data_IF_556999438340
#
_entry.id   IF_556999438340
#
_cell.length_a   1.000
_cell.length_b   1.000
_cell.length_c   1.000
_cell.angle_alpha   90.00
_cell.angle_beta   90.00
_cell.angle_gamma   90.00
#
_symmetry.space_group_name_H-M   'P 1'
#
loop_
_entity.id
_entity.type
_entity.pdbx_description
1 polymer ?
#
# COMPACT_ATOMS: atom_id res chain seq x y z
N UNK A 1 -22.57 1.45 -2.74
CA UNK A 1 -21.61 2.99 -2.49
C UNK A 1 -22.33 3.65 -3.32
N UNK A 2 -22.25 3.55 -5.05
CA UNK A 2 -23.04 3.71 -6.35
C UNK A 2 -24.25 4.67 -6.03
N UNK A 3 -24.99 3.47 -5.82
CA UNK A 3 -26.52 3.83 -5.33
C UNK A 3 -26.85 5.06 -4.26
N UNK A 4 -25.72 4.89 -2.94
CA UNK A 4 -25.92 6.17 -2.22
C UNK A 4 -25.60 7.64 -2.63
N UNK A 5 -24.27 7.39 -3.56
CA UNK A 5 -23.65 8.38 -3.97
C UNK A 5 -25.02 9.13 -4.86
N UNK A 6 -25.65 8.17 -5.92
CA UNK A 6 -26.51 9.00 -6.86
C UNK A 6 -27.61 8.99 -6.57
N UNK A 7 -28.12 9.14 -5.20
CA UNK A 7 -28.96 9.63 -4.38
C UNK A 7 -29.09 10.72 -4.17
N UNK A 8 -28.29 11.70 -4.24
CA UNK A 8 -28.24 12.77 -3.85
C UNK A 8 -26.92 14.14 -5.00
N UNK A 9 -26.44 13.09 -5.84
CA UNK A 9 -25.73 13.53 -6.68
C UNK A 9 -26.07 14.44 -7.98
N UNK A 10 -25.81 15.09 -8.39
CA UNK A 10 -26.13 15.92 -9.70
C UNK A 10 -26.59 15.08 -10.65
N UNK A 11 -27.14 15.02 -11.96
CA UNK A 11 -27.22 14.33 -12.85
C UNK A 11 -26.20 14.01 -13.77
N UNK A 12 -24.85 15.01 -13.61
CA UNK A 12 -24.22 15.24 -14.43
C UNK A 12 -22.97 14.70 -14.18
N UNK A 13 -22.90 15.01 -12.61
CA UNK A 13 -21.89 14.02 -11.59
C UNK A 13 -22.28 12.69 -11.39
N UNK A 14 -22.95 11.92 -12.22
CA UNK A 14 -23.64 10.45 -11.27
C UNK A 14 -22.00 9.79 -11.64
N UNK A 15 -22.13 8.63 -10.38
CA UNK A 15 -21.15 7.63 -10.10
C UNK A 15 -21.65 6.22 -11.12
N UNK A 16 -20.77 5.44 -12.09
CA UNK A 16 -21.33 4.54 -12.13
C UNK A 16 -20.56 3.52 -11.66
N UNK A 17 -20.47 2.28 -12.02
CA UNK A 17 -20.06 0.97 -11.20
C UNK A 17 -18.47 0.52 -11.27
N UNK A 18 -18.35 1.29 -12.64
CA UNK A 18 -16.71 0.92 -13.71
C UNK A 18 -15.81 2.40 -12.98
N UNK A 19 -15.92 3.49 -12.77
CA UNK A 19 -15.63 4.86 -12.45
C UNK A 19 -15.34 4.45 -10.68
N UNK A 20 -16.17 3.69 -9.86
CA UNK A 20 -16.06 3.56 -8.91
C UNK A 20 -15.05 2.31 -8.03
N UNK A 21 -14.98 1.29 -9.39
CA UNK A 21 -14.00 0.05 -9.07
C UNK A 21 -12.38 0.97 -9.60
N UNK A 22 -12.63 1.33 -10.73
CA UNK A 22 -11.06 2.46 -11.20
C UNK A 22 -11.14 3.06 -10.12
N UNK A 23 -11.70 4.21 -9.44
CA UNK A 23 -11.26 4.90 -8.01
C UNK A 23 -10.68 3.67 -6.85
N UNK A 24 -11.66 2.74 -6.74
CA UNK A 24 -10.70 1.63 -5.82
C UNK A 24 -9.54 1.07 -6.13
N UNK A 25 -9.13 0.84 -7.60
CA UNK A 25 -7.61 -0.02 -8.56
C UNK A 25 -7.12 0.82 -8.29
N UNK A 26 -7.07 2.65 -7.79
CA UNK A 26 -6.51 3.72 -8.15
C UNK A 26 -5.04 3.27 -7.78
N UNK A 27 -3.84 2.67 -7.06
CA UNK A 27 -2.66 1.87 -6.76
C UNK A 27 -2.20 1.41 -7.68
N UNK A 28 -3.07 0.11 -8.31
CA UNK A 28 -3.19 -0.89 -9.66
C UNK A 28 -3.15 0.03 -10.94
N UNK A 29 -3.48 0.86 -11.23
CA UNK A 29 -3.70 1.81 -12.70
C UNK A 29 -2.49 2.33 -13.05
N UNK A 30 -1.52 2.60 -12.23
CA UNK A 30 -0.34 2.69 -12.91
C UNK A 30 0.63 1.86 -13.27
N UNK A 31 0.85 0.60 -13.04
CA UNK A 31 0.77 -0.77 -13.30
C UNK A 31 -0.07 -1.05 -14.52
N UNK A 32 -1.31 -0.84 -14.50
CA UNK A 32 -1.93 -1.34 -15.70
C UNK A 32 -1.75 -0.45 -16.92
N UNK A 33 -1.86 0.85 -16.47
CA UNK A 33 -1.21 1.69 -18.24
C UNK A 33 0.17 1.27 -18.49
N UNK A 34 1.02 1.32 -17.72
CA UNK A 34 2.38 0.54 -18.09
C UNK A 34 2.25 -0.83 -18.70
N UNK A 35 1.74 -1.42 -18.53
CA UNK A 35 1.23 -3.13 -19.52
C UNK A 35 0.44 -2.74 -20.69
N UNK A 36 0.07 -1.87 -20.77
CA UNK A 36 -1.37 -1.97 -21.76
C UNK A 36 -1.15 -0.79 -22.76
N UNK A 37 -0.37 0.55 -22.34
CA UNK A 37 -0.12 1.67 -23.53
C UNK A 37 0.36 1.38 -24.03
N UNK A 38 0.43 2.03 -25.27
CA UNK A 38 1.81 2.70 -26.36
C UNK A 38 2.56 3.32 -25.75
N UNK A 39 4.14 2.86 -26.01
CA UNK A 39 5.23 3.89 -25.58
C UNK A 39 4.76 5.37 -25.56
N UNK A 40 4.43 5.99 -26.37
CA UNK A 40 4.31 7.52 -26.92
C UNK A 40 2.94 8.10 -25.38
N UNK A 41 1.98 7.15 -25.46
CA UNK A 41 0.47 7.76 -24.37
C UNK A 41 1.96 7.66 -22.93
N UNK A 42 2.58 6.65 -22.87
CA UNK A 42 3.28 6.50 -21.46
C UNK A 42 4.14 7.95 -21.21
N UNK A 43 4.46 8.28 -22.09
CA UNK A 43 5.54 9.69 -22.08
C UNK A 43 4.31 10.67 -21.82
N UNK A 44 3.49 11.07 -22.57
CA UNK A 44 2.26 11.97 -22.56
C UNK A 44 1.96 11.37 -20.69
N UNK A 45 1.69 10.86 -20.45
CA UNK A 45 1.20 10.15 -19.77
C UNK A 45 2.44 10.64 -18.10
N UNK A 46 3.61 10.41 -18.42
CA UNK A 46 4.59 10.72 -17.30
C UNK A 46 4.84 12.05 -16.94
N UNK A 47 4.48 12.54 -17.98
CA UNK A 47 5.00 14.40 -18.01
C UNK A 47 3.23 14.96 -17.56
N UNK A 48 2.00 14.48 -17.60
CA UNK A 48 1.21 14.68 -17.07
C UNK A 48 0.77 14.58 -15.92
N UNK A 49 0.54 13.13 -15.43
CA UNK A 49 0.47 12.34 -14.40
C UNK A 49 1.52 11.87 -13.75
N UNK A 50 2.66 12.32 -13.21
CA UNK A 50 4.06 11.69 -12.80
C UNK A 50 4.01 10.71 -11.84
N UNK A 51 3.19 11.46 -10.71
CA UNK A 51 2.73 10.21 -9.71
C UNK A 51 2.21 9.12 -10.12
N UNK A 52 1.83 8.54 -11.36
CA UNK A 52 1.02 6.87 -11.27
C UNK A 52 2.16 6.31 -11.99
N UNK A 53 3.57 6.56 -12.26
CA UNK A 53 4.97 5.76 -12.59
C UNK A 53 5.98 6.46 -12.21
N UNK A 54 6.14 7.01 -11.11
CA UNK A 54 7.29 7.45 -10.04
C UNK A 54 7.00 7.52 -8.63
N UNK A 55 5.77 7.38 -8.16
CA UNK A 55 5.58 7.17 -6.58
C UNK A 55 6.08 6.07 -6.35
N UNK A 56 6.92 5.77 -5.39
CA UNK A 56 7.47 4.83 -4.31
C UNK A 56 7.05 5.61 -2.72
N UNK A 57 5.55 4.32 -2.39
CA UNK A 57 5.24 4.64 -1.02
C UNK A 57 5.30 4.09 0.10
N UNK A 58 5.73 4.37 1.03
CA UNK A 58 5.44 4.33 2.91
C UNK A 58 6.94 4.02 3.22
N UNK A 59 6.67 3.88 4.64
CA UNK A 59 7.58 3.15 5.31
C UNK A 59 6.80 2.37 6.72
N UNK A 60 7.39 1.24 6.87
CA UNK A 60 6.72 0.04 8.35
C UNK A 60 8.08 -0.26 8.62
N UNK A 61 7.43 -0.64 9.93
CA UNK A 61 8.63 -1.05 10.72
C UNK A 61 7.38 -1.99 12.23
N UNK A 62 7.83 -2.99 12.34
CA UNK A 62 7.68 -3.95 13.22
C UNK A 62 8.87 -4.22 14.69
N UNK A 63 8.44 -3.34 15.88
CA UNK A 63 9.39 -3.54 16.37
C UNK A 63 9.37 -4.50 17.85
N UNK A 64 9.65 -5.45 17.99
CA UNK A 64 9.28 -5.92 19.96
C UNK A 64 10.05 -5.36 20.88
N UNK A 65 9.93 -4.78 21.69
CA UNK A 65 10.34 -3.83 22.92
C UNK A 65 9.76 -4.88 24.42
N UNK A 66 10.35 -4.65 25.44
CA UNK A 66 10.21 -5.05 27.12
C UNK A 66 8.34 -5.81 27.13
N UNK A 67 7.60 -5.17 26.65
CA UNK A 67 6.49 -4.87 27.29
C UNK A 67 5.25 -4.70 25.75
N UNK A 68 5.48 -4.77 25.07
CA UNK A 68 4.72 -4.79 23.66
C UNK A 68 5.20 -5.25 22.32
N UNK A 69 4.37 -5.39 21.45
CA UNK A 69 5.14 -5.05 20.14
C UNK A 69 4.08 -4.31 19.29
N UNK A 70 4.81 -3.08 18.63
CA UNK A 70 4.60 -2.49 17.54
C UNK A 70 4.42 -2.74 16.17
N UNK A 71 3.44 -2.34 15.71
CA UNK A 71 3.15 -2.35 14.23
C UNK A 71 2.83 -0.89 13.26
N UNK A 72 4.02 -0.06 13.29
CA UNK A 72 3.85 0.95 12.61
C UNK A 72 3.85 1.08 11.76
N UNK A 73 2.97 2.20 10.74
CA UNK A 73 3.29 2.51 9.10
C UNK A 73 2.79 4.20 9.12
N UNK A 74 4.18 4.70 7.98
CA UNK A 74 3.36 6.31 7.97
C UNK A 74 3.27 6.15 6.02
N UNK A 75 2.25 6.49 5.60
CA UNK A 75 1.94 6.49 4.36
C UNK A 75 2.79 7.48 4.09
N UNK A 76 3.08 7.07 2.51
CA UNK A 76 3.84 8.29 1.68
C UNK A 76 3.15 8.29 0.33
N UNK A 77 2.16 9.96 0.19
CA UNK A 77 1.50 10.30 -0.81
C UNK A 77 1.49 11.53 -1.24
N UNK A 78 1.08 11.77 -2.43
CA UNK A 78 0.84 13.69 -2.22
C UNK A 78 -0.32 14.30 -1.40
N UNK A 79 0.58 15.32 -0.93
CA UNK A 79 -0.17 15.93 0.08
C UNK A 79 -1.95 16.33 -0.36
N UNK A 80 -1.82 16.08 -1.51
CA UNK A 80 -3.88 16.77 -1.91
C UNK A 80 -4.61 15.17 -1.79
N UNK A 81 -4.08 14.43 -0.79
CA UNK A 81 -4.86 13.03 -0.16
C UNK A 81 -5.31 13.09 0.63
N UNK A 82 -4.62 14.05 1.32
CA UNK A 82 -4.63 13.89 2.93
C UNK A 82 -6.69 14.06 3.54
N UNK A 83 -7.49 14.05 3.00
CA UNK A 83 -8.62 13.55 2.78
C UNK A 83 -8.80 12.39 3.42
N UNK A 84 -8.88 11.86 4.73
CA UNK A 84 -8.88 10.68 5.66
C UNK A 84 -9.71 10.33 6.38
N UNK A 85 -10.45 8.87 6.45
CA UNK A 85 -10.99 8.12 7.40
C UNK A 85 -10.14 7.19 7.52
N UNK A 86 -10.64 6.71 9.05
CA UNK A 86 -10.83 5.63 9.76
C UNK A 86 -11.77 4.93 9.96
N UNK A 87 -11.33 3.87 8.89
CA UNK A 87 -12.71 2.70 9.01
C UNK A 87 -12.64 1.24 9.72
N UNK A 88 -13.82 0.92 10.13
CA UNK A 88 -14.21 -0.19 10.35
C UNK A 88 -15.31 -0.76 10.13
N UNK A 89 -15.16 -2.40 9.53
CA UNK A 89 -16.60 -2.33 8.67
C UNK A 89 -16.67 -3.83 9.50
N UNK A 90 -17.62 -4.16 9.76
CA UNK A 90 -18.14 -5.46 10.81
C UNK A 90 -19.61 -6.49 9.85
N UNK A 91 -19.06 -7.99 9.60
CA UNK A 91 -20.20 -8.46 8.87
C UNK A 91 -20.02 -9.84 9.61
N UNK A 92 -21.36 -10.09 10.44
CA UNK A 92 -21.31 -11.07 11.65
C UNK A 92 -20.27 -10.65 12.97
N UNK A 93 -19.21 -12.02 13.55
CA UNK A 93 -18.49 -12.15 14.13
C UNK A 93 -17.04 -11.27 13.24
N UNK A 94 -16.88 -10.95 11.76
CA UNK A 94 -15.45 -11.03 11.49
C UNK A 94 -15.57 -8.84 11.12
N UNK A 95 -14.17 -8.33 11.33
CA UNK A 95 -14.23 -6.87 11.33
C UNK A 95 -12.89 -6.72 10.43
N UNK A 96 -12.83 -5.80 10.17
CA UNK A 96 -11.62 -5.60 9.55
C UNK A 96 -11.77 -3.65 9.64
N UNK A 97 -10.63 -3.80 10.60
CA UNK A 97 -10.52 -1.88 10.80
C UNK A 97 -9.13 -1.63 10.33
N UNK A 98 -9.14 0.07 9.56
CA UNK A 98 -8.04 0.49 8.56
C UNK A 98 -8.13 1.82 8.51
N UNK A 99 -6.93 2.35 8.04
CA UNK A 99 -6.80 3.48 7.66
C UNK A 99 -6.91 3.48 5.67
N UNK A 100 -7.59 4.78 5.82
CA UNK A 100 -8.65 4.66 4.56
C UNK A 100 -8.80 6.03 4.09
N UNK A 101 -9.41 6.66 2.88
CA UNK A 101 -10.39 7.39 2.48
C UNK A 101 -11.37 7.49 1.55
N UNK A 102 -12.34 8.90 1.30
CA UNK A 102 -13.28 8.49 0.88
C UNK A 102 -14.04 7.90 -0.61
N UNK A 103 -14.61 7.37 -0.09
CA UNK A 103 -15.27 5.97 -1.80
C UNK A 103 -14.17 5.31 -1.48
N UNK A 104 -13.40 4.82 -1.34
CA UNK A 104 -12.38 4.06 -1.35
C UNK A 104 -12.86 2.41 -0.10
N UNK A 105 -13.12 1.32 -0.18
CA UNK A 105 -13.92 0.22 0.14
C UNK A 105 -12.34 -0.75 1.13
N UNK A 106 -11.57 0.17 1.31
CA UNK A 106 -9.98 -0.81 1.73
C UNK A 106 -9.35 0.52 2.06
N UNK A 107 -8.13 0.02 2.38
CA UNK A 107 -6.67 1.11 2.88
C UNK A 107 -6.39 1.25 1.39
N UNK A 108 -5.57 2.20 1.29
CA UNK A 108 -4.38 2.63 0.04
C UNK A 108 -2.92 3.16 0.87
N UNK A 109 -3.36 2.82 1.86
CA UNK A 109 -1.86 2.98 2.73
C UNK A 109 -0.79 1.89 2.54
N UNK A 110 -1.47 0.79 2.74
CA UNK A 110 -1.81 -0.07 3.23
C UNK A 110 -2.09 -0.93 5.33
N UNK A 111 -3.01 -0.21 5.54
CA UNK A 111 -3.14 -0.65 7.15
C UNK A 111 -4.12 -1.10 7.44
N UNK A 112 -4.11 -2.31 8.22
CA UNK A 112 -5.29 -2.98 9.13
C UNK A 112 -4.75 -3.35 10.32
N UNK A 113 -6.15 -3.85 11.14
CA UNK A 113 -5.78 -4.79 12.18
C UNK A 113 -7.39 -5.97 11.79
N UNK A 114 -7.66 -6.77 11.94
CA UNK A 114 -8.46 -7.77 11.66
C UNK A 114 -8.85 -8.59 12.93
N UNK A 115 -10.58 -9.30 12.39
CA UNK A 115 -10.82 -9.63 13.69
C UNK A 115 -10.30 -11.00 14.23
N UNK A 116 -9.32 -11.18 13.72
CA UNK A 116 -8.27 -12.49 14.09
C UNK A 116 -6.95 -12.39 14.94
N UNK A 117 -7.09 -10.21 15.03
CA UNK A 117 -5.66 -10.10 15.46
C UNK A 117 -4.82 -9.80 14.98
N UNK A 118 -5.03 -10.56 13.59
CA UNK A 118 -3.63 -10.22 12.57
C UNK A 118 -3.67 -8.35 12.46
N UNK A 119 -2.14 -7.94 12.45
CA UNK A 119 -1.42 -6.61 12.16
C UNK A 119 -1.32 -6.92 10.27
N UNK A 120 -1.60 -5.69 9.86
CA UNK A 120 -1.38 -6.45 8.55
C UNK A 120 -0.98 -4.87 7.58
N UNK A 121 0.35 -4.84 7.20
CA UNK A 121 0.52 -3.50 6.36
C UNK A 121 0.99 -4.09 5.18
N UNK A 122 1.56 -3.01 4.00
CA UNK A 122 2.93 -2.82 2.96
C UNK A 122 2.97 -2.02 2.88
N UNK A 123 4.51 -2.50 1.71
CA UNK A 123 5.00 -1.01 1.07
C UNK A 123 5.67 -1.10 -0.13
N UNK A 124 4.97 -0.21 -0.94
CA UNK A 124 4.72 -0.72 -2.42
C UNK A 124 6.63 -0.83 -3.22
N UNK A 125 6.68 -2.11 -3.41
CA UNK A 125 8.20 -2.37 -4.67
C UNK A 125 7.64 -2.00 -6.28
N UNK A 126 8.09 -0.84 -6.38
CA UNK A 126 7.98 -0.23 -7.85
C UNK A 126 8.77 -1.56 -8.78
N UNK A 127 8.13 -1.74 -9.63
CA UNK A 127 8.58 -2.71 -10.66
C UNK A 127 9.45 -2.21 -11.87
N UNK A 128 10.26 -2.18 -12.25
CA UNK A 128 11.05 -1.13 -12.69
C UNK A 128 11.50 -1.36 -14.55
N UNK A 129 11.27 -3.22 -14.95
CA UNK A 129 11.32 -4.08 -15.45
C UNK A 129 10.12 -3.88 -16.23
N UNK A 130 10.09 -2.95 -17.45
CA UNK A 130 8.72 -2.50 -18.31
C UNK A 130 8.09 -3.67 -18.80
N UNK A 131 8.99 -4.64 -19.21
CA UNK A 131 8.85 -5.75 -20.36
C UNK A 131 7.80 -7.01 -19.18
N UNK A 132 8.26 -7.12 -17.79
CA UNK A 132 7.76 -7.91 -16.83
C UNK A 132 6.23 -7.71 -16.59
N UNK A 133 6.15 -5.94 -16.99
CA UNK A 133 4.59 -5.41 -16.86
C UNK A 133 4.01 -5.89 -17.50
N UNK A 134 4.73 -6.33 -19.39
CA UNK A 134 3.44 -5.87 -20.26
C UNK A 134 3.42 -7.56 -20.86
N UNK A 135 3.92 -8.34 -19.80
CA UNK A 135 4.02 -9.29 -20.48
C UNK A 135 3.39 -10.83 -19.71
N UNK A 136 2.96 -9.77 -18.15
CA UNK A 136 2.48 -10.67 -17.32
C UNK A 136 1.68 -10.15 -16.20
N UNK A 137 1.32 -8.58 -15.97
CA UNK A 137 0.32 -8.34 -15.93
C UNK A 137 -1.41 -9.03 -16.43
N UNK A 138 -2.22 -9.80 -15.65
CA UNK A 138 -3.12 -10.40 -16.09
C UNK A 138 -4.04 -9.90 -16.31
N UNK A 139 -4.95 -9.85 -17.57
CA UNK A 139 -6.63 -9.68 -17.52
C UNK A 139 -7.84 -10.72 -17.14
N UNK A 140 -7.08 -11.87 -16.83
CA UNK A 140 -7.91 -12.80 -16.19
C UNK A 140 -7.76 -12.92 -14.35
N UNK A 141 -7.49 -12.19 -14.39
CA UNK A 141 -7.31 -11.99 -12.62
C UNK A 141 -8.11 -11.24 -11.73
N UNK A 142 -7.74 -11.11 -10.34
CA UNK A 142 -8.05 -10.27 -9.22
C UNK A 142 -7.61 -9.07 -8.79
N UNK A 143 -7.83 -7.77 -8.78
CA UNK A 143 -7.62 -6.87 -8.38
C UNK A 143 -7.15 -7.12 -6.80
N UNK A 144 -5.78 -6.06 -6.68
CA UNK A 144 -4.94 -6.43 -5.34
C UNK A 144 -5.91 -6.08 -4.13
N UNK A 145 -6.26 -4.62 -4.46
CA UNK A 145 -7.33 -4.27 -2.78
C UNK A 145 -8.51 -5.55 -2.75
N UNK A 146 -8.73 -6.56 -4.02
CA UNK A 146 -10.42 -7.39 -3.56
C UNK A 146 -9.63 -8.35 -3.02
N UNK A 147 -7.98 -9.01 -3.28
CA UNK A 147 -7.41 -9.66 -2.70
C UNK A 147 -7.07 -9.32 -1.47
N UNK A 148 -7.00 -8.56 -0.87
CA UNK A 148 -6.41 -7.93 0.19
C UNK A 148 -7.70 -8.16 0.97
N UNK A 149 -8.91 -7.05 1.11
CA UNK A 149 -9.94 -7.24 1.63
C UNK A 149 -10.50 -8.80 1.80
N UNK A 150 -10.36 -9.74 0.82
CA UNK A 150 -10.92 -10.95 1.39
C UNK A 150 -10.20 -11.76 1.74
N UNK A 151 -8.93 -11.30 1.88
CA UNK A 151 -7.86 -12.46 2.94
C UNK A 151 -8.00 -11.42 4.47
N UNK A 152 -8.11 -10.11 4.65
CA UNK A 152 -8.47 -9.29 5.72
C UNK A 152 -9.69 -10.10 6.49
N UNK A 153 -10.63 -10.54 5.75
CA UNK A 153 -12.36 -10.91 6.01
C UNK A 153 -11.85 -12.33 6.55
N UNK A 154 -10.92 -13.33 5.86
CA UNK A 154 -11.02 -14.72 5.92
C UNK A 154 -9.60 -15.61 6.32
N UNK A 155 -8.77 -14.78 6.58
CA UNK A 155 -7.49 -15.23 7.23
C UNK A 155 -7.94 -15.90 8.87
N UNK A 156 -7.51 -16.59 9.59
CA UNK A 156 -7.31 -16.88 10.78
C UNK A 156 -5.89 -16.86 11.19
N UNK A 157 -4.61 -16.90 10.54
CA UNK A 157 -3.16 -16.74 10.90
C UNK A 157 -2.29 -16.10 9.96
N UNK A 158 -1.60 -15.89 10.07
CA UNK A 158 -0.44 -14.99 9.32
C UNK A 158 0.26 -16.19 7.47
N UNK A 159 -0.21 -17.31 7.89
CA UNK A 159 -0.16 -18.13 6.27
C UNK A 159 -1.14 -18.15 5.56
N UNK A 160 -2.10 -18.67 6.26
CA UNK A 160 -3.35 -18.09 5.81
C UNK A 160 -3.89 -16.98 5.06
N UNK A 161 -3.36 -16.00 5.49
CA UNK A 161 -3.59 -15.01 4.93
C UNK A 161 -2.53 -14.50 3.22
N UNK A 162 -1.78 -14.95 4.04
CA UNK A 162 -0.67 -14.73 2.50
C UNK A 162 -1.03 -16.15 1.60
N UNK A 163 -2.01 -16.91 1.56
CA UNK A 163 -2.19 -18.02 0.96
C UNK A 163 -3.60 -17.46 0.44
N UNK A 164 -4.31 -17.15 0.99
CA UNK A 164 -5.36 -16.33 0.33
C UNK A 164 -5.15 -15.08 -0.46
N UNK A 165 -4.35 -14.30 -0.14
CA UNK A 165 -4.20 -13.11 -0.89
C UNK A 165 -3.31 -13.23 -2.06
N UNK A 166 -2.64 -14.73 -1.81
CA UNK A 166 -1.87 -15.41 -3.33
C UNK A 166 -2.87 -15.46 -4.45
N UNK A 167 -4.13 -16.08 -4.35
CA UNK A 167 -4.82 -16.76 -5.36
C UNK A 167 -5.13 -15.32 -6.71
N UNK A 168 -5.41 -16.28 -7.28
CA UNK A 168 -5.30 -14.84 -9.08
C UNK A 168 -4.82 -13.50 -8.44
N UNK A 169 -3.51 -13.65 -9.03
CA UNK A 169 -2.75 -12.08 -8.26
C UNK A 169 -2.99 -11.72 -9.92
N UNK A 170 -2.87 -10.12 -9.80
CA UNK A 170 -3.18 -9.15 -11.11
C UNK A 170 -1.68 -8.93 -11.23
N UNK A 171 -0.85 -8.45 -10.82
CA UNK A 171 0.67 -8.69 -10.77
C UNK A 171 1.06 -6.84 -11.04
N UNK A 172 -0.26 -6.17 -10.22
CA UNK A 172 -0.35 -4.81 -10.02
C UNK A 172 -0.32 -4.84 -8.85
N UNK A 173 -0.17 -3.29 -8.34
CA UNK A 173 0.38 -2.65 -6.80
C UNK A 173 0.99 -3.51 -6.07
N UNK A 174 1.98 -3.68 -7.01
CA UNK A 174 3.21 -4.73 -6.26
C UNK A 174 3.63 -5.02 -5.20
N UNK A 175 3.90 -5.19 -4.11
CA UNK A 175 4.13 -4.68 -2.38
C UNK A 175 4.76 -5.71 -1.80
N UNK A 176 5.44 -4.90 -0.49
CA UNK A 176 6.27 -6.18 0.15
C UNK A 176 4.74 -5.93 1.52
N UNK A 177 4.43 -7.35 1.38
CA UNK A 177 3.24 -7.28 2.12
C UNK A 177 4.27 -7.76 3.81
N UNK A 178 3.61 -7.34 5.05
CA UNK A 178 3.72 -7.99 6.54
C UNK A 178 2.76 -8.16 6.88
N UNK A 179 2.65 -9.38 7.67
CA UNK A 179 1.87 -10.02 8.40
C UNK A 179 1.75 -10.71 9.67
N UNK A 180 1.92 -10.01 10.88
CA UNK A 180 1.90 -10.19 12.31
C UNK A 180 0.72 -10.80 13.02
N UNK A 181 0.91 -11.89 13.23
CA UNK A 181 -0.54 -12.97 14.35
C UNK A 181 -0.16 -12.13 15.31
N UNK A 182 -0.69 -11.36 16.24
CA UNK A 182 -0.77 -10.53 17.38
C UNK A 182 -1.04 -11.27 18.32
N UNK A 183 -2.31 -12.02 18.04
CA UNK A 183 -3.58 -12.69 18.81
C UNK A 183 -2.59 -14.36 18.88
N UNK A 184 -1.53 -14.59 18.30
CA UNK A 184 -1.00 -16.09 18.52
C UNK A 184 0.56 -15.86 19.82
N UNK A 185 0.24 -14.56 19.79
CA UNK A 185 1.29 -14.01 21.35
C UNK A 185 0.84 -13.65 22.38
N UNK A 186 0.89 -15.27 23.01
CA UNK A 186 0.20 -14.92 24.54
C UNK A 186 0.25 -14.51 25.67
N UNK A 187 1.74 -13.79 25.37
CA UNK A 187 2.23 -13.09 26.89
C UNK A 187 3.26 -12.61 26.34
N UNK A 188 3.84 -11.52 26.76
CA UNK A 188 5.26 -11.12 27.09
C UNK A 188 6.41 -11.92 26.91
N UNK A 189 6.65 -13.45 27.41
CA UNK A 189 7.55 -13.92 27.46
C UNK A 189 7.65 -14.61 26.35
N UNK A 190 6.45 -14.38 25.81
CA UNK A 190 6.95 -15.42 24.40
C UNK A 190 7.35 -13.85 23.12
N UNK A 191 8.01 -12.68 23.32
CA UNK A 191 8.17 -11.82 22.67
C UNK A 191 10.08 -12.02 21.85
N UNK A 192 10.63 -12.51 22.95
CA UNK A 192 11.76 -13.49 21.63
C UNK A 192 11.77 -14.94 21.78
N UNK A 193 10.59 -15.62 21.58
CA UNK A 193 10.17 -16.96 21.47
C UNK A 193 9.23 -16.93 20.52
N UNK A 194 8.74 -16.24 20.04
CA UNK A 194 7.11 -16.45 18.63
C UNK A 194 7.17 -17.72 18.41
N UNK A 195 6.58 -18.49 18.17
CA UNK A 195 6.11 -19.89 17.64
C UNK A 195 6.10 -19.61 16.04
N UNK A 196 6.94 -20.31 15.27
CA UNK A 196 6.65 -20.33 13.70
C UNK A 196 5.32 -19.85 13.21
N UNK A 197 5.54 -19.22 12.47
CA UNK A 197 3.90 -18.76 11.72
C UNK A 197 3.34 -17.79 12.29
N UNK A 198 3.88 -17.08 13.39
CA UNK A 198 3.54 -15.45 14.23
C UNK A 198 4.09 -14.41 12.92
N UNK A 199 4.81 -14.60 12.31
CA UNK A 199 5.19 -12.88 11.26
C UNK A 199 5.71 -13.72 9.54
N UNK A 200 4.89 -13.18 8.77
CA UNK A 200 4.97 -13.36 7.30
C UNK A 200 5.20 -11.99 6.56
N UNK A 201 6.05 -12.58 6.11
CA UNK A 201 6.21 -11.45 4.52
C UNK A 201 5.95 -12.11 3.38
N UNK A 202 5.68 -11.28 2.38
CA UNK A 202 4.68 -11.66 0.78
C UNK A 202 5.96 -10.67 0.43
N UNK A 203 6.16 -10.90 -0.71
CA UNK A 203 6.45 -9.97 -2.41
C UNK A 203 6.02 -10.59 -3.57
N UNK A 204 5.32 -9.23 -4.37
CA UNK A 204 4.79 -9.54 -5.47
C UNK A 204 5.46 -9.26 -6.59
N UNK A 205 5.93 -10.39 -7.55
CA UNK A 205 5.90 -9.31 -8.84
C UNK A 205 4.61 -9.74 -10.02
N UNK A 206 4.52 -9.40 -11.00
CA UNK A 206 3.82 -9.68 -12.67
C UNK A 206 4.22 -11.56 -12.84
N UNK A 207 2.85 -11.98 -13.19
CA UNK A 207 2.86 -13.05 -13.59
C UNK A 207 2.17 -13.73 -12.24
N UNK A 208 2.15 -15.86 -12.56
CA UNK A 208 1.65 -16.50 -11.66
C UNK A 208 2.30 -17.74 -11.35
N UNK A 209 3.31 -18.02 -11.86
CA UNK A 209 4.23 -18.66 -11.51
C UNK A 209 5.77 -18.37 -11.20
N UNK A 210 6.36 -19.11 -10.04
CA UNK A 210 8.36 -19.47 -9.81
C UNK A 210 8.44 -19.12 -11.51
N UNK A 211 9.56 -18.52 -11.30
CA UNK A 211 10.24 -17.31 -10.24
C UNK A 211 9.22 -16.50 -10.08
N UNK A 212 8.31 -15.60 -10.93
CA UNK A 212 7.44 -14.35 -10.91
C UNK A 212 6.30 -15.03 -9.95
N UNK A 213 5.53 -14.08 -9.60
CA UNK A 213 4.22 -13.82 -8.91
C UNK A 213 4.67 -13.75 -7.61
N UNK A 214 4.03 -14.78 -6.81
CA UNK A 214 4.26 -14.38 -4.99
C UNK A 214 5.47 -15.13 -4.74
N UNK A 215 6.19 -14.57 -4.21
CA UNK A 215 7.76 -14.91 -3.12
C UNK A 215 7.41 -15.00 -1.97
N UNK A 216 7.22 -15.94 -0.63
CA UNK A 216 6.78 -15.08 0.74
C UNK A 216 7.35 -16.55 1.18
N UNK A 217 7.72 -15.70 2.53
CA UNK A 217 8.60 -16.70 3.80
C UNK A 217 8.02 -16.40 4.98
N UNK A 218 7.98 -17.22 6.38
CA UNK A 218 7.63 -17.26 7.31
C UNK A 218 8.85 -16.39 7.87
N UNK A 219 8.91 -15.36 8.33
CA UNK A 219 9.78 -14.25 8.80
C UNK A 219 9.49 -14.01 10.66
N UNK A 220 9.49 -14.82 11.62
CA UNK A 220 9.11 -15.12 13.09
C UNK A 220 10.88 -14.89 13.59
N UNK A 221 11.47 -15.78 12.56
CA UNK A 221 12.99 -15.88 13.15
C UNK A 221 13.87 -14.53 13.42
N UNK A 222 13.49 -13.83 12.11
CA UNK A 222 13.92 -12.38 12.04
C UNK A 222 13.42 -11.68 13.46
N UNK A 223 12.15 -11.77 13.82
CA UNK A 223 11.72 -11.17 14.87
C UNK A 223 12.32 -11.63 16.23
N UNK A 224 12.24 -12.82 16.58
CA UNK A 224 12.89 -13.58 17.61
C UNK A 224 14.58 -12.80 17.32
N UNK A 225 15.24 -13.08 16.72
CA UNK A 225 16.57 -13.00 16.90
C UNK A 225 17.07 -11.22 16.79
N UNK A 226 16.52 -10.12 16.20
CA UNK A 226 17.25 -9.16 15.71
C UNK A 226 15.93 -7.93 16.88
N UNK A 227 14.41 -8.56 16.75
CA UNK A 227 13.56 -7.64 17.48
C UNK A 227 12.93 -6.74 16.37
N UNK A 228 13.36 -6.38 15.05
CA UNK A 228 12.40 -5.95 14.43
C UNK A 228 12.56 -6.11 12.93
N UNK A 229 11.42 -5.91 12.13
CA UNK A 229 11.36 -5.43 10.76
C UNK A 229 11.31 -3.93 10.41
N UNK A 230 11.75 -3.57 8.96
CA UNK A 230 11.95 -2.78 8.58
C UNK A 230 11.23 -2.68 7.15
N UNK A 231 10.55 -2.20 6.14
CA UNK A 231 10.37 -1.96 5.40
C UNK A 231 10.19 -0.87 4.83
N UNK A 232 10.52 -0.73 3.41
CA UNK A 232 10.99 1.29 2.68
C UNK A 232 11.01 0.97 1.30
N UNK A 233 9.73 -0.12 0.64
CA UNK A 233 10.03 0.51 -0.86
C UNK A 233 11.48 -0.08 -1.34
N UNK A 234 12.19 -1.33 -1.16
CA UNK A 234 13.40 -1.92 -1.81
C UNK A 234 13.13 -3.21 -1.43
N UNK A 235 12.60 -4.24 -2.44
CA UNK A 235 12.60 -6.26 -2.25
C UNK A 235 13.53 -6.40 -1.49
N UNK A 236 13.04 -6.95 -0.56
CA UNK A 236 14.20 -8.11 0.64
C UNK A 236 14.30 -9.33 0.13
N UNK A 237 13.46 -9.94 -0.68
CA UNK A 237 13.98 -11.20 -1.60
C UNK A 237 14.72 -11.12 -3.21
N UNK A 238 15.67 -11.52 -2.68
CA UNK A 238 16.92 -11.76 -3.71
C UNK A 238 16.03 -11.18 -5.39
N UNK A 239 15.21 -12.34 -5.53
CA UNK A 239 14.42 -13.17 -6.56
C UNK A 239 13.48 -11.43 -7.00
N UNK A 240 12.77 -11.27 -6.43
CA UNK A 240 12.12 -9.95 -6.42
C UNK A 240 12.84 -8.44 -6.91
N UNK A 241 13.97 -8.81 -5.91
CA UNK A 241 15.18 -7.60 -5.88
C UNK A 241 15.70 -7.34 -7.63
N UNK A 242 16.07 -8.94 -8.04
CA UNK A 242 16.46 -8.90 -9.12
C UNK A 242 15.67 -8.32 -10.24
N UNK A 243 14.53 -9.41 -10.16
CA UNK A 243 13.56 -9.19 -11.60
C UNK A 243 12.81 -8.21 -11.66
N UNK A 244 12.66 -7.47 -10.76
CA UNK A 244 11.70 -6.13 -10.61
C UNK A 244 13.06 -4.97 -11.11
N UNK A 245 14.37 -5.38 -11.74
CA UNK A 245 14.58 -4.33 -11.56
C UNK A 245 15.84 -3.52 -11.48
N UNK A 246 15.22 -3.79 -9.63
CA UNK A 246 15.95 -3.03 -8.90
C UNK A 246 17.72 -2.90 -8.73
N UNK A 247 17.75 -4.00 -8.95
CA UNK A 247 19.31 -4.67 -9.05
C UNK A 247 20.21 -3.35 -10.32
N UNK A 248 19.62 -3.38 -11.46
CA UNK A 248 19.86 -2.61 -12.10
C UNK A 248 19.41 -1.16 -11.98
N UNK A 249 18.51 -0.49 -11.33
CA UNK A 249 18.53 1.01 -10.81
C UNK A 249 19.76 0.89 -9.85
N UNK A 250 20.33 0.36 -9.11
CA UNK A 250 21.24 0.36 -7.92
C UNK A 250 22.66 0.30 -9.05
N UNK A 251 22.18 -0.48 -9.91
CA UNK A 251 23.87 -0.16 -10.80
C UNK A 251 24.19 1.08 -11.34
N UNK A 252 22.89 1.61 -12.02
CA UNK A 252 23.06 3.19 -12.35
C UNK A 252 22.40 4.07 -11.66
N UNK A 253 22.36 4.07 -10.75
CA UNK A 253 21.60 5.64 -9.68
C UNK A 253 22.26 5.24 -8.29
N UNK A 254 23.11 4.22 -7.81
CA UNK A 254 23.78 3.65 -6.78
C UNK A 254 23.22 3.44 -5.77
N UNK A 255 23.45 3.82 -4.39
CA UNK A 255 22.88 3.19 -2.96
C UNK A 255 21.35 3.51 -2.73
N UNK A 256 20.80 4.86 -3.99
CA UNK A 256 19.40 5.06 -3.56
C UNK A 256 18.84 4.02 -3.71
N UNK A 257 18.90 3.06 -4.54
CA UNK A 257 18.04 1.29 -4.55
C UNK A 257 18.52 0.14 -3.95
N UNK A 258 19.80 0.54 -3.18
CA UNK A 258 20.26 -0.21 -2.55
C UNK A 258 19.17 -1.01 -1.24
N UNK A 259 19.21 -1.87 -1.31
CA UNK A 259 18.02 -2.66 0.37
C UNK A 259 19.18 -2.15 1.39
N UNK A 260 20.21 -2.12 1.75
CA UNK A 260 20.87 -2.11 2.46
C UNK A 260 21.32 -0.64 2.82
N UNK A 261 21.89 -0.21 2.18
CA UNK A 261 22.26 1.50 1.95
C UNK A 261 21.57 2.50 1.81
N UNK A 262 20.13 2.12 1.39
CA UNK A 262 19.47 3.18 1.22
C UNK A 262 19.10 4.22 2.40
N UNK A 263 19.06 5.34 2.18
CA UNK A 263 18.76 6.12 3.57
C UNK A 263 18.02 5.81 4.48
N UNK A 264 16.44 4.91 4.44
CA UNK A 264 15.50 4.76 5.43
C UNK A 264 16.21 3.47 6.17
N UNK A 265 16.61 2.46 5.22
CA UNK A 265 16.75 1.44 5.58
C UNK A 265 18.27 2.00 6.39
N UNK A 266 19.40 2.46 6.62
CA UNK A 266 20.67 3.08 7.44
C UNK A 266 20.01 3.90 8.62
N UNK A 267 18.61 4.55 8.57
CA UNK A 267 18.05 5.28 9.62
C UNK A 267 17.06 4.05 10.47
N UNK A 268 16.81 3.10 10.11
CA UNK A 268 15.53 2.34 10.95
C UNK A 268 16.77 1.34 11.55
N UNK A 269 18.08 1.15 10.94
CA UNK A 269 19.19 0.37 11.49
C UNK A 269 19.57 0.62 12.76
N UNK A 270 20.15 2.00 12.29
CA UNK A 270 20.62 2.82 13.39
C UNK A 270 19.62 3.37 14.71
N UNK A 271 18.22 3.44 14.01
CA UNK A 271 17.88 3.93 15.52
C UNK A 271 16.99 3.04 15.85
N UNK A 272 16.14 2.10 15.76
CA UNK A 272 15.42 0.57 16.24
C UNK A 272 15.84 0.43 17.42
N UNK A 273 17.19 0.46 17.77
CA UNK A 273 17.64 0.36 19.36
C UNK A 273 16.99 1.33 20.37
N UNK A 274 16.81 2.52 20.35
CA UNK A 274 15.74 3.38 21.11
C UNK A 274 14.81 3.84 20.91
N UNK A 275 13.79 2.41 19.77
CA UNK A 275 11.94 2.64 20.42
C UNK A 275 12.38 1.27 21.39
N UNK A 276 11.95 2.16 22.82
CA UNK A 276 11.82 1.51 23.77
C UNK A 276 9.94 1.34 24.65
N UNK A 277 9.07 2.33 23.38
CA UNK A 277 7.78 2.39 24.46
C UNK A 277 6.94 2.88 23.22
N UNK A 278 6.10 3.59 23.35
CA UNK A 278 4.89 3.71 21.93
C UNK A 278 5.35 5.45 21.41
N UNK A 279 5.86 6.18 22.48
CA UNK A 279 6.30 7.68 22.04
C UNK A 279 7.50 7.12 21.29
N UNK A 280 8.56 6.96 21.96
CA UNK A 280 9.28 6.31 21.09
C UNK A 280 9.22 5.81 19.41
N UNK A 281 8.16 4.79 19.40
CA UNK A 281 7.89 4.61 18.12
C UNK A 281 7.15 5.54 17.72
N UNK A 282 6.17 6.63 18.23
CA UNK A 282 5.38 7.76 17.47
C UNK A 282 6.84 8.68 16.92
N UNK A 283 7.99 9.11 17.93
CA UNK A 283 9.09 9.87 16.98
C UNK A 283 10.04 8.73 16.22
N UNK A 284 9.98 7.51 15.70
CA UNK A 284 10.17 6.97 14.80
C UNK A 284 10.11 7.04 13.44
N UNK A 285 8.39 6.98 13.72
CA UNK A 285 7.65 6.68 12.80
C UNK A 285 7.39 8.33 11.98
N UNK A 286 7.91 9.00 12.81
CA UNK A 286 7.80 10.55 12.69
C UNK A 286 8.75 11.18 11.98
N UNK A 287 10.16 10.27 12.35
CA UNK A 287 11.56 11.03 12.20
C UNK A 287 11.70 11.97 10.62
N UNK A 288 11.43 12.59 10.86
CA UNK A 288 12.25 13.75 9.70
C UNK A 288 13.51 14.92 10.62
N UNK A 289 14.87 14.48 9.92
CA UNK A 289 15.78 15.38 10.55
C UNK A 289 16.87 15.95 9.17
N UNK A 290 15.98 16.29 8.10
CA UNK A 290 17.20 15.90 7.19
C UNK A 290 18.50 16.59 6.62
N UNK A 291 18.06 18.10 7.25
CA UNK A 291 19.24 19.24 7.44
C UNK A 291 20.39 18.60 8.04
N UNK A 292 20.38 17.79 8.99
CA UNK A 292 21.49 17.33 10.24
C UNK A 292 21.46 15.70 10.21
N UNK A 293 21.09 14.69 9.54
CA UNK A 293 20.99 13.35 9.66
C UNK A 293 22.01 12.78 7.89
N UNK A 294 23.31 12.05 8.52
CA UNK A 294 24.08 12.21 7.55
C UNK A 294 23.07 11.04 6.46
N UNK A 295 22.25 10.31 7.07
CA UNK A 295 21.70 9.86 5.91
C UNK A 295 20.66 10.15 4.83
N UNK A 296 20.35 11.27 5.12
CA UNK A 296 19.47 12.15 4.37
C UNK A 296 20.34 13.01 3.13
N UNK A 297 21.65 12.77 2.97
CA UNK A 297 22.65 13.10 1.96
C UNK A 297 22.36 12.39 0.69
N UNK A 298 21.95 13.49 -0.23
CA UNK A 298 21.83 12.34 -2.00
C UNK A 298 22.77 12.09 -2.26
N UNK A 299 22.79 11.00 -2.57
CA UNK A 299 23.93 9.35 -3.20
C UNK A 299 24.10 9.44 -4.19
N UNK A 300 23.57 10.64 -5.01
CA UNK A 300 24.05 10.63 -6.72
C UNK A 300 23.66 12.01 -7.22
N UNK A 301 24.52 12.71 -7.21
CA UNK A 301 24.70 14.39 -7.66
C UNK A 301 25.50 14.38 -9.51
N UNK A 302 25.44 13.43 -9.53
CA UNK A 302 25.58 13.37 -11.01
C UNK A 302 25.37 14.14 -12.01
N UNK A 303 26.37 15.04 -12.43
CA UNK A 303 25.73 16.46 -13.55
C UNK A 303 25.22 17.55 -12.88
N UNK A 304 24.93 16.95 -11.36
CA UNK A 304 24.55 18.36 -10.69
C UNK A 304 25.38 19.46 -10.66
N UNK A 305 25.12 20.63 -10.94
CA UNK A 305 26.33 21.94 -11.12
C UNK A 305 26.61 22.74 -9.44
N UNK A 306 27.14 21.41 -8.56
CA UNK A 306 27.24 22.56 -7.40
C UNK A 306 28.54 23.22 -7.33
N UNK A 307 28.90 24.32 -6.66
CA UNK A 307 29.81 25.03 -6.97
C UNK A 307 30.51 25.01 -5.46
N UNK A 308 31.62 24.93 -5.55
CA UNK A 308 32.36 24.98 -3.77
C UNK A 308 32.95 26.60 -3.93
N UNK A 309 33.12 26.91 -2.65
CA UNK A 309 33.16 28.15 -2.20
C UNK A 309 34.30 28.81 -2.95
N UNK A 310 35.09 27.66 -3.87
CA UNK A 310 35.97 28.69 -4.81
C UNK A 310 35.22 28.52 -6.18
N UNK A 311 34.57 28.67 -6.35
CA UNK A 311 33.19 28.78 -7.74
C UNK A 311 33.49 27.51 -8.73
N UNK A 312 34.31 25.92 -8.44
CA UNK A 312 35.14 24.94 -9.23
C UNK A 312 33.58 24.10 -9.00
N UNK A 313 33.07 23.09 -10.43
CA UNK A 313 31.82 22.60 -10.50
C UNK A 313 32.18 21.06 -9.63
N UNK A 314 31.50 21.02 -8.74
CA UNK A 314 31.56 19.64 -7.92
C UNK A 314 30.17 18.78 -7.99
N UNK A 315 30.60 17.74 -8.35
CA UNK A 315 29.29 16.63 -8.25
C UNK A 315 28.45 16.48 -7.15
N UNK A 316 27.72 17.80 -6.25
CA UNK A 316 27.38 17.99 -5.22
C UNK A 316 26.12 18.64 -5.64
N UNK A 317 24.97 17.95 -4.81
CA UNK A 317 23.91 18.64 -4.97
C UNK A 317 23.27 19.47 -4.42
N UNK A 318 22.74 20.70 -4.39
CA UNK A 318 22.10 22.41 -3.97
C UNK A 318 20.77 22.28 -3.60
N UNK A 319 20.31 21.48 -2.76
CA UNK A 319 21.17 21.50 -1.29
C UNK A 319 21.11 19.80 -1.41
N UNK A 320 22.65 19.43 -0.30
CA UNK A 320 23.10 18.46 -0.31
C UNK A 320 22.07 17.01 0.06
N UNK A 321 21.36 17.91 1.03
CA UNK A 321 20.40 17.04 1.65
C UNK A 321 19.02 17.04 1.13
N UNK A 322 18.14 15.89 1.38
CA UNK A 322 16.69 15.58 0.93
C UNK A 322 16.03 15.22 1.58
N UNK A 323 15.06 16.41 1.66
CA UNK A 323 13.66 15.96 2.89
C UNK A 323 12.93 14.89 3.04
N UNK A 324 13.13 14.22 1.49
CA UNK A 324 12.78 13.45 0.88
C UNK A 324 13.37 11.90 1.67
N UNK A 325 14.47 12.15 2.34
CA UNK A 325 15.43 10.56 2.57
C UNK A 325 15.51 10.82 4.03
N UNK A 326 14.35 10.25 4.62
CA UNK A 326 14.11 10.03 5.71
C UNK A 326 13.01 8.83 6.09
N UNK A 327 12.56 8.82 6.88
CA UNK A 327 11.49 7.37 7.61
C UNK A 327 9.82 8.57 7.43
N UNK A 328 9.71 9.76 7.71
CA UNK A 328 8.86 10.86 7.28
C UNK A 328 9.17 11.80 6.55
N UNK A 329 9.20 11.72 5.00
CA UNK A 329 9.70 12.04 4.28
C UNK A 329 8.34 13.65 4.06
N UNK A 330 9.44 14.60 3.72
CA UNK A 330 8.69 16.16 3.44
C UNK A 330 9.36 16.97 2.10
N UNK A 331 8.59 16.05 1.30
CA UNK A 331 9.17 16.88 -0.10
C UNK A 331 8.80 18.86 -0.86
N UNK A 332 7.70 18.77 0.00
CA UNK A 332 7.24 20.31 0.55
C UNK A 332 8.84 21.34 0.71
N UNK A 333 9.47 20.23 1.79
CA UNK A 333 10.66 21.18 2.15
C UNK A 333 11.66 21.46 1.38
N UNK A 334 11.94 20.47 0.54
CA UNK A 334 13.01 20.99 -0.43
C UNK A 334 12.79 22.10 -1.43
N UNK A 335 13.88 22.81 -1.59
CA UNK A 335 14.02 24.31 -2.48
C UNK A 335 13.61 23.26 -3.58
N UNK A 336 12.84 24.38 -4.63
CA UNK A 336 12.29 23.89 -6.43
C UNK A 336 14.05 24.06 -7.00
N UNK A 337 13.93 23.00 -8.05
CA UNK A 337 15.08 22.80 -8.37
C UNK A 337 14.82 21.88 -9.71
N UNK A 338 15.74 21.40 -10.57
CA UNK A 338 16.11 20.66 -12.09
C UNK A 338 17.44 19.91 -11.35
N UNK A 339 17.59 18.94 -12.87
CA UNK A 339 18.74 17.83 -12.79
C UNK A 339 20.20 18.79 -12.26
N UNK A 340 19.98 19.88 -12.35
CA UNK A 340 21.42 20.57 -12.29
C UNK A 340 21.61 20.74 -10.93
N UNK A 341 20.54 20.68 -9.85
CA UNK A 341 20.75 21.42 -8.22
C UNK A 341 20.39 19.31 -7.78
N UNK A 342 19.98 19.20 -8.14
CA UNK A 342 19.46 17.48 -7.28
C UNK A 342 20.54 16.20 -8.14
N UNK A 343 20.51 16.46 -9.31
CA UNK A 343 21.06 15.47 -10.38
C UNK A 343 20.11 14.30 -10.86
N UNK A 344 20.20 13.34 -11.25
CA UNK A 344 19.45 12.60 -11.78
C UNK A 344 18.43 12.02 -10.93
N UNK A 345 18.68 11.72 -9.47
CA UNK A 345 17.32 11.62 -8.56
C UNK A 345 16.32 12.55 -8.40
N UNK A 346 16.49 14.26 -8.95
CA UNK A 346 15.43 15.24 -8.86
C UNK A 346 14.05 14.82 -8.94
N UNK A 347 13.58 13.57 -9.23
CA UNK A 347 12.16 13.41 -9.45
C UNK A 347 11.59 12.52 -8.36
N UNK A 348 12.75 11.90 -7.04
CA UNK A 348 12.95 11.22 -6.25
C UNK A 348 13.05 12.49 -4.68
N UNK A 349 14.18 13.62 -5.07
CA UNK A 349 14.84 13.13 -4.19
C UNK A 349 14.68 15.48 -3.95
N UNK A 350 13.85 16.07 -4.93
CA UNK A 350 13.53 17.43 -5.15
C UNK A 350 12.37 17.57 -4.20
N UNK A 351 11.70 19.29 -4.82
CA UNK A 351 10.57 19.70 -4.40
C UNK A 351 9.49 19.04 -5.47
N UNK A 352 8.97 18.46 -4.35
CA UNK A 352 7.78 17.56 -5.08
C UNK A 352 6.65 17.61 -3.82
N UNK A 353 5.31 17.54 -4.85
CA UNK A 353 4.04 17.11 -3.66
C UNK A 353 3.98 15.29 -3.15
N UNK A 354 4.97 15.56 -2.44
CA UNK A 354 4.88 13.92 -1.88
C UNK A 354 5.57 13.84 -0.68
N UNK A 355 5.33 13.01 0.23
CA UNK A 355 5.66 13.19 1.60
C UNK A 355 4.90 12.38 2.08
N UNK A 356 5.34 11.68 3.59
CA UNK A 356 4.69 10.83 4.57
C UNK A 356 3.64 12.03 5.28
N UNK A 357 2.33 11.16 5.21
CA UNK A 357 0.89 12.23 4.87
C UNK A 357 0.11 11.09 6.21
N UNK A 358 0.76 10.59 7.22
CA UNK A 358 -0.02 10.00 8.11
C UNK A 358 1.26 9.64 9.63
N UNK A 359 1.12 8.65 10.04
CA UNK A 359 1.33 7.21 10.55
C UNK A 359 0.10 7.08 11.69
N UNK A 360 0.55 5.40 11.38
CA UNK A 360 -0.80 4.38 12.26
C UNK A 360 0.02 3.40 13.19
N UNK A 361 0.10 3.29 14.07
CA UNK A 361 0.55 1.89 15.15
C UNK A 361 -0.20 1.10 15.99
N UNK A 362 -0.06 0.19 15.26
CA UNK A 362 -1.08 -1.00 16.36
C UNK A 362 0.13 -1.74 17.36
N UNK A 363 -0.55 -1.98 18.52
CA UNK A 363 0.20 -2.39 19.62
C UNK A 363 -0.22 -3.45 19.84
N UNK A 364 0.57 -4.51 20.18
CA UNK A 364 -0.13 -6.04 20.92
C UNK A 364 -0.80 -5.86 21.80
N UNK A 365 -0.04 -5.19 22.97
CA UNK A 365 -1.38 -4.75 24.09
C UNK A 365 -2.75 -4.42 23.74
N UNK A 366 -2.42 -3.39 22.83
CA UNK A 366 -4.02 -2.38 22.19
C UNK A 366 -4.61 -3.66 21.55
N UNK A 367 -4.56 -4.59 20.79
CA UNK A 367 -5.01 -5.82 20.00
C UNK A 367 -5.01 -7.09 20.98
N UNK A 368 -5.02 -7.44 22.43
CA UNK A 368 -4.38 -8.53 23.09
C UNK A 368 -5.28 -8.43 24.30
N UNK A 369 -4.79 -7.54 25.00
CA UNK A 369 -4.92 -7.14 26.45
C UNK A 369 -6.50 -6.93 26.77
N UNK A 370 -6.77 -6.54 25.73
CA UNK A 370 -8.14 -5.72 26.17
C UNK A 370 -9.47 -6.95 24.80
N UNK A 371 -9.76 -7.70 25.83
CA UNK A 371 -10.92 -8.48 24.95
C UNK A 371 -12.25 -7.59 24.43
N UNK A 372 -12.45 -6.30 24.53
CA UNK A 372 -13.76 -6.21 24.28
C UNK A 372 -13.36 -4.35 23.31
N UNK A 373 -12.13 -4.42 22.88
CA UNK A 373 -11.66 -2.95 21.95
C UNK A 373 -10.41 -3.67 21.32
N UNK A 374 -9.86 -2.84 20.45
CA UNK A 374 -8.89 -2.67 20.08
C UNK A 374 -8.75 -0.75 19.78
N UNK A 375 -6.95 -0.69 20.22
CA UNK A 375 -6.57 0.45 20.10
C UNK A 375 -5.53 0.31 19.03
N UNK A 376 -5.42 1.95 18.21
CA UNK A 376 -4.30 2.36 17.49
C UNK A 376 -4.17 3.54 17.82
N UNK A 377 -3.10 3.87 18.05
CA UNK A 377 -2.67 5.58 17.65
C UNK A 377 -2.12 5.66 16.30
N UNK A 378 -2.63 7.12 16.05
CA UNK A 378 -2.47 7.42 14.51
C UNK A 378 -2.71 8.99 14.60
N UNK A 379 -1.65 9.63 13.57
CA UNK A 379 -2.00 10.82 13.38
C UNK A 379 -2.04 11.12 11.96
N UNK A 380 -2.68 12.22 11.53
CA UNK A 380 -3.07 12.63 10.16
C UNK A 380 -2.13 13.74 9.66
N UNK A 381 -1.63 14.06 8.27
CA UNK A 381 -0.80 15.07 8.12
C UNK A 381 0.97 14.86 8.24
N UNK A 382 1.85 15.81 7.45
CA UNK A 382 2.70 15.39 7.49
C UNK A 382 3.83 15.53 8.72
N UNK A 383 4.83 15.16 8.97
CA UNK A 383 5.69 15.59 10.25
C UNK A 383 5.56 16.58 10.71
N UNK A 384 5.34 17.21 11.93
CA UNK A 384 5.34 18.18 12.56
C UNK A 384 6.63 17.84 13.72
N UNK A 385 6.90 17.06 14.33
CA UNK A 385 8.36 16.85 15.31
C UNK A 385 9.35 17.78 15.41
N UNK A 386 10.41 17.58 14.40
CA UNK A 386 11.30 18.48 14.41
C UNK A 386 11.15 19.47 13.12
N UNK A 387 10.03 19.39 12.00
CA UNK A 387 9.82 19.94 11.01
C UNK A 387 8.26 21.45 11.10
N UNK A 388 8.59 22.66 10.53
CA UNK A 388 7.37 23.24 10.22
C UNK A 388 6.10 22.40 9.87
N UNK A 389 4.79 22.72 10.39
CA UNK A 389 3.75 22.07 10.10
C UNK A 389 3.57 22.62 8.46
N UNK A 390 2.92 21.31 8.26
CA UNK A 390 2.73 21.92 6.70
C UNK A 390 1.14 22.56 6.40
N UNK A 391 1.55 23.68 5.66
CA UNK A 391 0.67 24.37 5.03
C UNK A 391 0.62 24.69 3.67
N UNK A 392 -0.64 24.47 3.23
CA UNK A 392 -0.95 25.06 2.05
C UNK A 392 -0.75 26.00 1.71
N UNK A 393 -0.11 26.30 0.61
CA UNK A 393 0.05 27.93 0.03
C UNK A 393 0.09 28.11 -1.46
N UNK A 394 -0.08 29.24 -1.91
CA UNK A 394 -0.74 29.20 -3.70
C UNK A 394 0.70 29.13 -3.77
N UNK A 395 0.73 28.64 -4.93
CA UNK A 395 1.92 28.33 -5.91
C UNK A 395 2.95 27.47 -5.52
N UNK A 396 3.03 26.83 -4.16
CA UNK A 396 3.27 25.71 -3.31
C UNK A 396 3.98 24.60 -4.53
N UNK A 397 3.01 24.25 -5.58
CA UNK A 397 3.61 23.15 -6.08
C UNK A 397 3.37 23.74 -8.02
N UNK A 398 4.08 23.43 -9.25
CA UNK A 398 3.85 24.09 -10.87
C UNK A 398 3.70 22.60 -11.60
N UNK A 399 2.47 21.94 -11.47
CA UNK A 399 1.24 22.84 -11.61
C UNK A 399 0.70 22.60 -10.20
N UNK A 400 -0.47 23.69 -9.60
CA UNK A 400 -0.74 23.27 -7.94
C UNK A 400 -1.60 21.84 -7.93
N UNK A 401 -1.54 21.18 -7.25
CA UNK A 401 -2.81 20.35 -6.80
C UNK A 401 -4.32 20.20 -6.75
N UNK A 402 -4.88 19.52 -6.65
CA UNK A 402 -5.91 20.25 -6.60
C UNK A 402 -6.62 20.14 -4.78
N UNK A 403 -7.41 20.98 -4.31
CA UNK A 403 -7.09 20.54 -2.72
C UNK A 403 -8.64 21.14 -1.63
N UNK A 404 -9.60 20.38 -3.33
CA UNK A 404 -10.51 20.61 -2.38
C UNK A 404 -11.09 19.80 -1.48
N UNK A 405 -11.80 20.54 -0.08
CA UNK A 405 -12.20 19.95 1.18
C UNK A 405 -10.97 19.54 2.29
N UNK A 406 -9.92 20.04 1.58
CA UNK A 406 -8.73 19.95 2.54
C UNK A 406 -8.45 21.63 3.41
N UNK A 407 -7.71 20.66 4.61
CA UNK A 407 -7.59 22.24 5.47
C UNK A 407 -6.06 22.93 5.34
N UNK A 408 -6.32 24.13 5.39
CA UNK A 408 -5.00 24.53 5.00
C UNK A 408 -3.89 24.79 5.94
N UNK A 409 -3.86 24.18 7.38
CA UNK A 409 -2.84 23.57 8.12
C UNK A 409 -2.81 22.30 8.61
N UNK A 410 -1.93 21.57 8.71
CA UNK A 410 -1.76 19.94 9.37
C UNK A 410 -0.88 20.59 10.32
N UNK A 411 -1.39 20.27 11.70
CA UNK A 411 -0.45 20.41 12.73
C UNK A 411 -1.39 19.59 13.81
N UNK A 412 -2.03 18.39 13.57
CA UNK A 412 -2.17 17.78 14.73
C UNK A 412 -1.07 16.53 15.35
N UNK A 413 -1.48 16.36 16.60
CA UNK A 413 -0.90 15.28 17.54
C UNK A 413 -1.77 14.11 17.28
N UNK A 414 -1.10 12.65 17.65
CA UNK A 414 -1.45 11.48 17.89
C UNK A 414 -3.11 11.40 18.49
N UNK A 415 -3.53 10.70 18.14
CA UNK A 415 -5.23 10.44 18.59
C UNK A 415 -5.66 8.85 18.87
N UNK A 416 -5.96 8.24 20.12
CA UNK A 416 -5.98 7.22 19.97
C UNK A 416 -7.40 6.35 19.19
N UNK A 417 -7.17 5.83 18.25
CA UNK A 417 -8.54 5.66 17.91
C UNK A 417 -8.88 4.01 18.69
N UNK A 418 -9.75 3.94 18.90
CA UNK A 418 -10.91 2.88 19.08
C UNK A 418 -11.86 1.70 18.31
N UNK A 419 -11.79 0.45 18.75
CA UNK A 419 -12.66 -0.16 17.64
C UNK A 419 -12.91 -1.12 18.26
N UNK A 420 -14.32 -1.06 18.50
CA UNK A 420 -15.28 -2.31 19.33
C UNK A 420 -15.21 -3.24 18.52
N UNK A 421 -14.85 -4.71 19.53
CA UNK A 421 -15.03 -5.81 18.84
C UNK A 421 -15.92 -6.56 18.65
N UNK A 422 -16.93 -5.88 19.58
CA UNK A 422 -18.68 -6.20 19.20
C UNK A 422 -19.17 -5.02 18.58
N UNK A 423 -19.81 -5.45 17.00
CA UNK A 423 -20.93 -4.22 17.02
C UNK A 423 -21.78 -4.59 18.37
N UNK A 424 -22.32 -3.51 18.61
CA UNK A 424 -23.68 -3.43 19.33
C UNK A 424 -24.42 -4.28 19.18
N UNK A 425 -25.17 -5.67 20.03
CA UNK A 425 -26.16 -6.24 20.37
C UNK A 425 -27.06 -5.40 20.65
N UNK A 426 -27.66 -4.20 19.89
CA UNK A 426 -28.57 -3.06 19.72
C UNK A 426 -29.31 -3.97 18.58
N UNK A 427 -30.95 -4.46 18.47
CA UNK A 427 -31.59 -4.33 17.80
C UNK A 427 -31.32 -3.68 16.66
N UNK A 428 -30.75 -3.65 15.45
CA UNK A 428 -30.62 -2.80 14.34
C UNK A 428 -31.98 -3.84 13.73
N UNK A 429 -33.65 -3.19 14.34
CA UNK A 429 -35.07 -3.13 13.79
C UNK A 429 -35.14 -2.36 12.78
N UNK A 430 -33.79 -2.76 11.82
CA UNK A 430 -34.24 -2.59 10.81
C UNK A 430 -34.94 -3.24 9.55
N UNK A 431 -36.12 -2.81 9.62
CA UNK A 431 -37.17 -3.80 8.82
C UNK A 431 -36.91 -5.04 7.97
N UNK A 432 -37.02 -6.20 7.97
CA UNK A 432 -36.07 -7.15 7.19
C UNK A 432 -36.99 -8.19 6.75
N UNK A 433 -38.27 -7.57 6.63
CA UNK A 433 -39.27 -8.11 5.75
C UNK A 433 -39.19 -7.53 4.49
N UNK A 434 -38.73 -6.58 3.82
CA UNK A 434 -38.66 -5.86 2.75
C UNK A 434 -37.82 -6.18 1.46
N UNK A 435 -36.72 -6.17 2.18
CA UNK A 435 -34.89 -6.19 1.41
C UNK A 435 -35.19 -7.69 1.17
N UNK A 436 -35.09 -8.55 1.81
CA UNK A 436 -34.74 -10.25 1.14
C UNK A 436 -35.91 -10.34 0.53
N UNK A 437 -37.20 -9.94 0.80
CA UNK A 437 -38.31 -10.18 -0.34
C UNK A 437 -38.09 -9.72 -1.83
N UNK A 438 -37.35 -8.39 -2.34
CA UNK A 438 -36.71 -7.95 -3.19
C UNK A 438 -35.34 -8.16 -3.50
N UNK A 439 -34.60 -8.74 -3.08
CA UNK A 439 -33.53 -9.80 -3.21
C UNK A 439 -33.93 -11.35 -3.91
N UNK A 440 -34.39 -12.09 -2.90
CA UNK A 440 -34.92 -13.10 -3.58
C UNK A 440 -35.67 -13.02 -4.68
N UNK A 441 -36.97 -11.69 -5.02
CA UNK A 441 -37.37 -11.34 -6.16
C UNK A 441 -36.82 -11.26 -7.48
N UNK A 442 -35.66 -10.68 -6.85
CA UNK A 442 -34.78 -10.18 -8.62
C UNK A 442 -33.99 -11.54 -8.46
N UNK A 443 -33.63 -12.14 -7.75
CA UNK A 443 -32.83 -13.45 -7.64
C UNK A 443 -33.73 -14.19 -9.21
N UNK A 444 -34.93 -14.61 -8.30
CA UNK A 444 -36.13 -15.52 -9.07
C UNK A 444 -36.37 -14.78 -10.68
N UNK A 445 -36.30 -13.42 -10.36
CA UNK A 445 -36.79 -12.84 -12.02
C UNK A 445 -35.33 -12.90 -12.99
N UNK A 446 -34.26 -13.30 -12.63
CA UNK A 446 -33.04 -13.33 -13.73
C UNK A 446 -33.12 -14.87 -13.36
N UNK A 447 -33.48 -15.57 -12.97
CA UNK A 447 -33.27 -17.49 -13.74
C UNK A 447 -34.69 -17.66 -14.47
N UNK A 448 -35.57 -16.53 -13.76
CA UNK A 448 -36.88 -16.62 -15.15
C UNK A 448 -36.51 -16.21 -16.32
N UNK A 449 -35.47 -15.09 -16.44
CA UNK A 449 -35.22 -14.36 -17.47
C UNK A 449 -34.26 -15.32 -18.33
N UNK A 450 -33.49 -15.88 -17.54
CA UNK A 450 -32.11 -16.82 -18.55
C UNK A 450 -32.96 -18.23 -18.58
N UNK A 451 -33.73 -18.46 -18.22
CA UNK A 451 -34.73 -20.09 -18.79
C UNK A 451 -36.14 -19.70 -19.84
N UNK A 452 -36.67 -17.98 -19.53
CA UNK A 452 -37.13 -18.20 -20.62
C UNK A 452 -36.94 -17.07 -21.94
N UNK A 453 -35.27 -17.19 -21.93
CA UNK A 453 -34.82 -16.61 -23.62
C UNK A 453 -35.16 -17.71 -24.27
N UNK A 454 -36.28 -17.22 -25.76
CA UNK A 454 -36.06 -18.04 -26.68
C UNK A 454 -34.41 -18.28 -27.19
N UNK A 455 -34.63 -19.32 -27.22
CA UNK A 455 -33.65 -19.88 -28.43
C UNK A 455 -33.57 -19.12 -29.43
N UNK A 456 -32.26 -18.34 -29.79
CA UNK A 456 -32.63 -17.69 -31.66
C UNK A 456 -31.76 -18.95 -32.25
N UNK A 457 -32.53 -19.31 -33.10
CA UNK A 457 -31.86 -19.89 -34.14
C UNK A 457 -31.13 -19.40 -35.42
N UNK A 458 -30.52 -18.72 -35.12
CA UNK A 458 -29.83 -18.28 -36.19
C UNK A 458 -29.06 -19.41 -37.07
N UNK A 459 -29.58 -19.15 -38.41
CA UNK A 459 -29.18 -20.02 -39.69
C UNK A 459 -28.15 -19.50 -40.04
N UNK A 460 -27.13 -20.12 -39.82
CA UNK A 460 -25.71 -20.20 -40.16
C UNK A 460 -24.72 -21.19 -39.32
N UNK A 461 -25.21 -22.66 -39.56
CA UNK A 461 -24.20 -23.94 -39.24
C UNK A 461 -24.48 -24.96 -40.21
N UNK A 462 -24.21 -24.59 -41.72
CA UNK A 462 -23.78 -25.56 -42.65
C UNK A 462 -22.25 -25.16 -42.90
N UNK A 463 -21.09 -25.99 -42.54
CA UNK A 463 -20.29 -26.33 -42.95
C UNK A 463 -19.34 -26.81 -41.69
N UNK A 464 -19.39 -28.67 -41.52
CA UNK A 464 -18.39 -29.27 -42.07
C UNK A 464 -18.76 -30.98 -41.01
N UNK A 465 -18.33 -32.08 -41.53
CA UNK A 465 -19.12 -32.73 -41.77
C UNK A 465 -19.05 -34.20 -39.94
N UNK A 466 -19.88 -34.95 -40.36
CA UNK A 466 -20.09 -36.25 -39.49
C UNK A 466 -19.03 -36.91 -39.38
N UNK A 467 -18.22 -37.36 -38.11
CA UNK A 467 -17.98 -38.38 -37.97
C UNK A 467 -18.17 -39.11 -36.47
N UNK A 468 -19.25 -39.49 -35.79
CA UNK A 468 -19.62 -40.01 -35.00
C UNK A 468 -18.93 -41.60 -34.19
N UNK A 469 -19.33 -41.51 -32.81
CA UNK A 469 -19.31 -42.81 -32.42
C UNK A 469 -18.20 -43.59 -32.75
N UNK A 470 -17.77 -44.22 -31.07
CA UNK A 470 -16.59 -45.14 -31.02
C UNK A 470 -16.11 -45.76 -28.82
N UNK A 471 -17.15 -45.75 -28.55
CA UNK A 471 -17.13 -46.25 -26.60
C UNK A 471 -15.98 -47.39 -26.83
N UNK A 472 -15.47 -47.63 -25.79
CA UNK A 472 -14.82 -48.42 -25.02
C UNK A 472 -14.50 -49.84 -25.15
N UNK A 473 -13.26 -50.23 -25.18
CA UNK A 473 -12.62 -50.62 -23.82
C UNK A 473 -11.28 -51.15 -23.62
N UNK A 474 -10.23 -51.68 -22.59
CA UNK A 474 -8.76 -51.52 -22.11
C UNK A 474 -8.52 -52.99 -22.55
N UNK A 475 -6.71 -52.64 -22.06
CA UNK A 475 -6.17 -53.52 -22.06
C UNK A 475 -5.29 -53.41 -23.43
N UNK A 476 -3.70 -52.81 -23.36
CA UNK A 476 -2.64 -53.12 -23.60
C UNK A 476 -1.64 -51.67 -22.59
#
# INVERSE_FOLDING_TARGET
MVAGYNARAPADERLDRMKLLMYNMQAEIGDIVRATSPAEVLDDMRQMMPRWFVDTHCSAFVKVVKDDIYFGHATWSSFNTMLRQYKTYAFGGRFVTMSSYPGLAHSVDDWYMTHKRLAVMETTNVIHNATLLRNHVGSSSVATFLRAMIANFIAVDAPSWVSNFSRESSGAYNNQWMVLNMGAVESEAMFKNMAPNTFWVLEQLPGTAPPLGITSKDMTSVLNTTGYWASYNRPYFPNVYNLSGTLKMQEEYGDFYSYKNYSRARIFERDQGSVVDIESMKRLMRYNNYTKDPFSLIPNCTGAVGMDDDGNVTNVCKPPYSAMLSIAARGDLNPPGNATEYGPLVRSVGHVNSGAIDAKIATWTGMVKNPESYTAHVVCGPTTDNQPPFQWVDGMFDPMPPTYGLLKLYNFSFVVMETPIRPSGGSNSWRSTGIIAVVAALVVGVIAVVLMRPRRRTEEDELLPEEAEGLIDPQN
#
